data_IF_368467490058
#
_entry.id   IF_368467490058
#
_cell.length_a   1.000
_cell.length_b   1.000
_cell.length_c   1.000
_cell.angle_alpha   90.00
_cell.angle_beta   90.00
_cell.angle_gamma   90.00
#
_symmetry.space_group_name_H-M   'P 1'
#
loop_
_entity.id
_entity.type
_entity.pdbx_description
1 polymer ?
#
# COMPACT_ATOMS: atom_id res chain seq x y z
N UNK A 1 -26.13 17.70 15.92
CA UNK A 1 -24.70 17.50 15.70
C UNK A 1 -24.43 15.94 14.29
N UNK A 2 -24.58 16.11 13.12
CA UNK A 2 -24.23 14.88 12.70
C UNK A 2 -22.77 14.64 12.67
N UNK A 3 -22.22 14.05 13.41
CA UNK A 3 -20.67 13.66 13.48
C UNK A 3 -20.18 13.74 12.02
N UNK A 4 -19.67 14.56 11.45
CA UNK A 4 -19.00 14.98 10.32
C UNK A 4 -17.50 14.16 10.66
N UNK A 5 -17.79 13.29 9.93
CA UNK A 5 -16.78 12.28 9.53
C UNK A 5 -15.39 12.97 8.67
N UNK A 6 -14.34 13.66 9.38
CA UNK A 6 -13.44 14.10 8.71
C UNK A 6 -12.15 12.75 8.22
N UNK A 7 -12.44 13.51 6.79
CA UNK A 7 -10.97 12.51 5.96
C UNK A 7 -9.83 12.83 7.16
N UNK A 8 -9.06 11.65 7.07
CA UNK A 8 -7.59 12.10 7.80
C UNK A 8 -6.96 12.71 6.59
N UNK A 9 -7.10 13.94 6.57
CA UNK A 9 -5.97 14.54 5.50
C UNK A 9 -4.86 14.19 5.81
N UNK A 10 -4.33 14.43 6.85
CA UNK A 10 -2.88 14.22 6.92
C UNK A 10 -2.59 12.79 6.27
N UNK A 11 -3.21 11.85 5.94
CA UNK A 11 -3.49 10.57 5.48
C UNK A 11 -3.03 10.53 3.77
N UNK A 12 -4.04 11.48 3.68
CA UNK A 12 -4.10 11.58 1.81
C UNK A 12 -3.09 12.33 1.45
N UNK A 13 -2.35 13.45 2.14
CA UNK A 13 -1.05 13.72 2.20
C UNK A 13 -0.28 12.95 2.18
N UNK A 14 0.23 12.27 3.02
CA UNK A 14 1.36 10.95 3.04
C UNK A 14 1.41 10.35 1.69
N UNK A 15 0.13 9.58 1.44
CA UNK A 15 -0.46 8.80 0.03
C UNK A 15 0.14 9.58 -0.83
N UNK A 16 -0.04 10.49 -1.30
CA UNK A 16 0.06 11.79 -2.20
C UNK A 16 1.93 11.93 -2.06
N UNK A 17 2.42 12.14 -0.99
CA UNK A 17 3.81 12.22 -1.38
C UNK A 17 4.51 10.91 -1.47
N UNK A 18 4.02 10.19 -0.90
CA UNK A 18 4.61 8.70 -1.45
C UNK A 18 4.16 8.55 -3.12
N UNK A 19 3.49 8.64 -3.54
CA UNK A 19 3.23 8.39 -4.87
C UNK A 19 3.79 9.62 -6.12
N UNK A 20 4.40 10.94 -5.23
CA UNK A 20 4.97 11.67 -5.73
C UNK A 20 6.33 11.22 -6.02
N UNK A 21 7.01 10.96 -5.02
CA UNK A 21 8.24 10.34 -4.88
C UNK A 21 8.17 9.17 -5.99
N UNK A 22 7.31 8.18 -5.69
CA UNK A 22 7.58 6.74 -6.88
C UNK A 22 7.62 7.27 -8.03
N UNK A 23 6.38 8.01 -8.60
CA UNK A 23 6.02 8.48 -9.74
C UNK A 23 7.12 9.51 -10.58
N UNK A 24 6.93 10.98 -9.98
CA UNK A 24 7.54 12.22 -10.21
C UNK A 24 9.17 11.91 -10.21
N UNK A 25 9.60 11.67 -8.55
CA UNK A 25 11.02 11.85 -8.48
C UNK A 25 12.07 10.46 -9.12
N UNK A 26 11.39 9.00 -9.06
CA UNK A 26 11.95 8.32 -9.82
C UNK A 26 11.85 8.38 -11.64
N UNK A 27 11.06 8.69 -12.04
CA UNK A 27 11.05 9.50 -13.41
C UNK A 27 11.77 10.47 -14.28
N UNK A 28 12.19 11.45 -13.27
CA UNK A 28 13.17 12.66 -13.34
C UNK A 28 14.63 12.36 -12.48
N UNK A 29 14.71 12.12 -11.81
CA UNK A 29 16.34 11.74 -10.85
C UNK A 29 16.84 11.07 -11.94
N UNK A 30 16.13 9.68 -12.31
CA UNK A 30 17.06 8.59 -13.24
C UNK A 30 17.59 8.83 -14.45
N UNK A 31 17.26 9.51 -15.54
CA UNK A 31 17.41 10.31 -16.75
C UNK A 31 18.50 11.39 -16.24
N UNK A 32 17.98 12.07 -15.28
CA UNK A 32 18.92 13.51 -14.52
C UNK A 32 20.26 12.65 -14.37
N UNK A 33 20.53 11.72 -13.76
CA UNK A 33 21.63 11.18 -13.19
C UNK A 33 22.73 10.58 -14.49
N UNK A 34 21.83 9.80 -15.50
CA UNK A 34 22.68 9.72 -16.75
C UNK A 34 23.59 10.99 -17.25
N UNK A 35 22.94 12.35 -16.75
CA UNK A 35 23.22 13.18 -17.33
C UNK A 35 24.27 14.09 -16.89
N UNK A 36 24.49 13.85 -15.77
CA UNK A 36 25.24 15.05 -14.76
C UNK A 36 26.73 13.75 -14.51
N UNK A 37 26.44 12.22 -14.16
CA UNK A 37 27.65 12.08 -13.95
C UNK A 37 28.51 12.58 -12.60
N UNK A 38 28.33 12.77 -11.72
CA UNK A 38 28.93 13.18 -10.91
C UNK A 38 29.32 12.23 -9.62
N UNK A 39 30.32 12.42 -8.88
CA UNK A 39 30.13 11.02 -7.71
C UNK A 39 29.20 11.64 -6.36
N UNK A 40 28.99 12.39 -6.43
CA UNK A 40 27.99 12.95 -5.47
C UNK A 40 26.69 13.32 -5.56
N UNK A 41 26.33 13.18 -6.63
CA UNK A 41 25.22 12.54 -7.45
C UNK A 41 24.80 10.93 -7.18
N UNK A 42 25.86 10.11 -7.56
CA UNK A 42 25.38 8.68 -7.35
C UNK A 42 25.00 8.17 -5.70
N UNK A 43 25.96 8.81 -4.57
CA UNK A 43 25.48 8.88 -3.45
C UNK A 43 24.26 9.24 -3.43
N UNK A 44 23.81 10.28 -3.69
CA UNK A 44 22.49 10.36 -3.66
C UNK A 44 21.03 10.26 -4.36
N UNK A 45 21.59 9.51 -5.21
CA UNK A 45 20.53 8.37 -6.26
C UNK A 45 20.78 7.03 -5.97
N UNK A 46 21.78 6.53 -4.39
CA UNK A 46 21.60 5.37 -4.01
C UNK A 46 20.25 5.50 -3.06
N UNK A 47 20.35 6.54 -2.66
CA UNK A 47 19.29 6.67 -1.75
C UNK A 47 17.31 6.35 -2.72
N UNK A 48 17.51 6.70 -3.67
CA UNK A 48 16.32 6.36 -4.49
C UNK A 48 16.56 4.67 -5.22
N UNK A 49 17.59 4.43 -5.06
CA UNK A 49 17.57 2.93 -5.47
C UNK A 49 17.37 1.95 -4.53
N UNK A 50 16.67 0.64 -4.91
CA UNK A 50 16.41 -0.98 -4.15
C UNK A 50 18.05 -1.35 -3.63
N UNK A 51 18.22 -1.72 -2.34
CA UNK A 51 19.40 -2.34 -1.92
C UNK A 51 18.51 -3.85 -2.24
N UNK A 52 19.38 -4.78 -3.20
CA UNK A 52 19.09 -5.96 -3.42
C UNK A 52 18.90 -7.13 -2.36
N UNK A 53 19.81 -6.77 -1.20
CA UNK A 53 20.28 -7.75 -0.08
C UNK A 53 19.99 -7.55 1.22
N UNK A 54 21.52 -6.83 1.33
CA UNK A 54 21.74 -6.30 3.05
C UNK A 54 22.14 -4.66 3.08
N UNK A 55 21.20 -4.00 3.03
CA UNK A 55 21.52 -2.69 3.73
C UNK A 55 19.84 -2.05 3.69
N UNK A 56 19.55 -0.73 3.87
CA UNK A 56 18.47 0.01 4.14
C UNK A 56 18.57 1.43 3.12
N UNK A 57 17.90 1.42 2.23
CA UNK A 57 17.51 2.27 1.41
C UNK A 57 16.23 2.70 2.02
N UNK A 58 16.19 4.59 1.85
CA UNK A 58 15.03 5.36 1.72
C UNK A 58 14.00 4.92 0.92
N UNK A 59 14.18 4.17 -0.11
CA UNK A 59 13.39 3.82 -0.81
C UNK A 59 12.07 2.72 -0.70
N UNK A 60 13.17 1.40 0.34
CA UNK A 60 12.47 0.29 0.69
C UNK A 60 11.33 0.82 1.68
N UNK A 61 10.94 1.84 2.22
CA UNK A 61 9.75 2.12 3.25
C UNK A 61 9.09 2.53 2.54
N UNK A 62 8.82 2.87 1.35
CA UNK A 62 7.31 3.09 0.73
C UNK A 62 6.64 1.77 0.81
N UNK A 63 6.85 0.96 0.72
CA UNK A 63 5.96 -0.20 0.88
C UNK A 63 5.86 -0.80 2.23
N UNK A 64 6.16 -0.90 2.96
CA UNK A 64 5.67 -0.41 4.61
C UNK A 64 5.12 0.74 5.21
N UNK A 65 5.50 1.91 4.03
CA UNK A 65 4.38 3.64 4.70
C UNK A 65 3.02 2.83 4.15
N UNK A 66 3.27 2.37 3.09
CA UNK A 66 1.33 2.18 2.24
C UNK A 66 0.95 1.10 3.10
N UNK A 67 1.39 0.02 3.95
CA UNK A 67 1.14 -1.13 4.70
C UNK A 67 0.32 -0.35 6.16
N UNK A 68 1.14 0.34 6.35
CA UNK A 68 0.80 1.18 7.43
C UNK A 68 -0.03 2.04 7.64
N UNK A 69 -0.37 2.47 6.64
CA UNK A 69 -1.58 3.85 6.02
C UNK A 69 -2.74 3.06 5.95
N UNK A 70 -2.71 2.26 5.32
CA UNK A 70 -3.99 1.12 5.15
C UNK A 70 -4.03 0.44 6.31
N UNK A 71 -3.33 0.19 7.31
CA UNK A 71 -3.84 -0.59 8.24
C UNK A 71 -4.39 0.51 9.89
N UNK A 72 -3.86 1.67 9.25
CA UNK A 72 -4.35 2.90 10.13
C UNK A 72 -5.73 3.18 10.02
N UNK A 73 -6.29 3.35 8.38
CA UNK A 73 -7.66 4.00 7.91
C UNK A 73 -8.52 2.41 8.21
N UNK A 74 -8.12 1.53 8.13
CA UNK A 74 -9.15 0.42 8.49
C UNK A 74 -10.03 0.67 9.82
N UNK A 75 -9.68 0.77 10.98
CA UNK A 75 -10.79 0.71 11.61
C UNK A 75 -11.82 1.75 11.39
N UNK A 76 -11.30 3.32 11.08
CA UNK A 76 -12.04 4.46 10.73
C UNK A 76 -12.83 4.28 9.57
N UNK A 77 -12.65 3.51 8.70
CA UNK A 77 -13.42 2.73 8.21
C UNK A 77 -14.12 1.64 7.86
N UNK A 78 -14.15 0.39 8.73
CA UNK A 78 -15.01 -0.31 9.53
C UNK A 78 -15.55 -0.50 10.57
N UNK A 79 -15.18 1.12 11.60
CA UNK A 79 -16.10 1.25 13.14
C UNK A 79 -17.77 1.61 12.61
N UNK A 80 -17.81 2.30 11.72
CA UNK A 80 -19.30 2.53 10.94
C UNK A 80 -20.10 1.06 10.98
N UNK A 81 -19.65 0.37 10.71
CA UNK A 81 -20.19 -0.97 9.91
C UNK A 81 -20.27 -2.08 11.08
N UNK A 82 -19.59 -1.95 12.08
CA UNK A 82 -19.67 -2.57 13.39
C UNK A 82 -21.60 -2.18 14.51
N UNK A 83 -22.33 -1.06 13.52
CA UNK A 83 -23.03 -0.77 14.48
C UNK A 83 -24.29 -1.38 13.30
N UNK A 84 -24.31 -1.38 12.33
CA UNK A 84 -25.28 -1.91 11.14
C UNK A 84 -26.01 -3.35 11.10
N UNK A 85 -26.70 -3.52 11.01
CA UNK A 85 -27.07 -4.90 10.82
C UNK A 85 -26.68 -5.64 9.97
N UNK A 86 -26.55 -5.03 8.66
CA UNK A 86 -26.46 -5.52 6.97
C UNK A 86 -24.97 -5.89 7.62
N UNK A 87 -23.99 -6.91 7.82
CA UNK A 87 -22.96 -7.65 7.38
C UNK A 87 -22.51 -7.88 6.01
N UNK A 88 -23.14 -8.38 5.31
CA UNK A 88 -23.14 -8.65 3.73
C UNK A 88 -22.04 -7.56 3.35
N UNK A 89 -22.98 -6.31 3.12
CA UNK A 89 -22.28 -4.91 3.26
C UNK A 89 -20.86 -4.70 3.24
N UNK A 90 -20.45 -5.38 4.40
CA UNK A 90 -18.64 -4.92 4.54
C UNK A 90 -17.87 -5.95 3.45
N UNK A 91 -18.51 -7.44 3.78
CA UNK A 91 -17.40 -8.14 3.23
C UNK A 91 -17.68 -7.89 1.70
N UNK A 92 -18.80 -7.48 1.08
CA UNK A 92 -18.40 -7.05 -0.42
C UNK A 92 -17.67 -5.81 -0.51
N UNK A 93 -17.17 -5.03 0.56
CA UNK A 93 -16.27 -4.11 0.26
C UNK A 93 -15.09 -4.26 0.27
N UNK A 94 -15.02 -5.58 1.29
CA UNK A 94 -13.60 -6.06 1.88
C UNK A 94 -13.32 -6.82 0.79
N UNK A 95 -13.79 -7.72 -0.13
CA UNK A 95 -13.49 -8.14 -1.07
C UNK A 95 -13.31 -7.58 -2.46
N UNK A 96 -14.28 -6.44 -2.42
CA UNK A 96 -14.12 -5.95 -3.83
C UNK A 96 -12.52 -4.97 -3.79
N UNK A 97 -12.34 -4.70 -3.00
CA UNK A 97 -10.70 -4.01 -2.44
C UNK A 97 -9.71 -4.91 -2.88
N UNK A 98 -9.97 -6.12 -2.06
CA UNK A 98 -8.74 -7.13 -1.70
C UNK A 98 -8.90 -7.64 -4.13
N UNK A 99 -9.97 -7.73 -4.18
CA UNK A 99 -10.11 -8.31 -5.72
C UNK A 99 -9.28 -7.13 -6.49
N UNK A 100 -9.46 -5.88 -6.25
CA UNK A 100 -9.01 -4.67 -7.52
C UNK A 100 -7.43 -4.38 -7.02
N UNK A 101 -6.69 -4.70 -5.87
CA UNK A 101 -5.59 -4.33 -5.17
C UNK A 101 -4.82 -6.25 -5.91
N UNK A 102 -5.27 -7.07 -6.09
CA UNK A 102 -4.83 -8.31 -6.76
C UNK A 102 -4.72 -8.08 -7.93
N UNK A 103 -5.44 -7.50 -9.04
CA UNK A 103 -5.70 -7.26 -10.36
C UNK A 103 -5.17 -6.28 -10.75
N UNK A 104 -4.63 -5.27 -9.59
CA UNK A 104 -3.51 -4.32 -10.40
C UNK A 104 -2.14 -4.80 -10.03
N UNK A 105 -2.06 -5.54 -9.19
CA UNK A 105 -0.63 -5.94 -8.56
C UNK A 105 -0.65 -6.84 -10.07
N UNK A 106 -1.25 -7.88 -10.54
CA UNK A 106 -1.37 -8.59 -12.08
C UNK A 106 -0.86 -7.77 -12.89
N UNK A 107 -1.59 -6.62 -13.10
CA UNK A 107 -1.41 -5.89 -14.33
C UNK A 107 0.06 -5.08 -14.03
N UNK A 108 0.26 -4.06 -12.91
CA UNK A 108 1.64 -3.20 -13.08
C UNK A 108 2.90 -4.65 -12.96
N UNK A 109 3.00 -5.55 -12.69
CA UNK A 109 4.32 -6.51 -12.02
C UNK A 109 4.49 -7.66 -12.79
N UNK A 110 2.67 -8.03 -12.35
CA UNK A 110 2.63 -9.93 -13.06
C UNK A 110 2.66 -10.30 -14.45
N UNK A 111 3.26 -8.81 -15.23
CA UNK A 111 3.13 -8.86 -16.65
C UNK A 111 2.13 -9.44 -17.48
N UNK A 112 0.92 -8.91 -16.86
CA UNK A 112 -0.53 -9.73 -17.04
C UNK A 112 -0.86 -9.67 -18.54
N UNK A 113 -0.06 -7.95 -19.00
CA UNK A 113 -0.30 -7.42 -20.22
C UNK A 113 0.73 -8.32 -21.53
N UNK A 114 1.54 -8.88 -20.84
CA UNK A 114 2.34 -10.13 -21.62
C UNK A 114 1.83 -10.86 -22.19
N UNK A 115 0.63 -11.87 -21.83
CA UNK A 115 -0.56 -12.71 -22.26
C UNK A 115 0.61 -14.14 -22.02
N UNK A 116 1.89 -14.18 -21.41
CA UNK A 116 2.50 -15.77 -21.77
C UNK A 116 1.91 -16.48 -20.56
N UNK A 117 1.55 -17.27 -20.41
CA UNK A 117 0.97 -18.01 -18.96
C UNK A 117 2.09 -18.73 -18.44
N UNK A 118 2.86 -18.58 -18.78
CA UNK A 118 4.34 -19.25 -18.17
C UNK A 118 5.04 -18.21 -17.38
N UNK A 119 5.20 -16.88 -17.68
CA UNK A 119 5.71 -16.16 -16.54
C UNK A 119 5.00 -15.32 -15.55
N UNK A 120 4.09 -15.77 -15.28
CA UNK A 120 2.95 -15.32 -14.23
C UNK A 120 3.52 -15.41 -12.79
N UNK A 121 4.29 -14.05 -11.94
CA UNK A 121 4.91 -14.43 -11.13
C UNK A 121 3.81 -13.92 -9.75
N UNK A 122 2.85 -14.79 -9.20
CA UNK A 122 1.91 -14.91 -8.49
C UNK A 122 1.53 -14.00 -6.65
N UNK A 123 3.62 -13.82 -6.70
CA UNK A 123 3.41 -13.58 -5.38
C UNK A 123 4.22 -12.35 -5.09
N UNK A 124 5.01 -11.69 -6.09
CA UNK A 124 5.87 -11.26 -5.81
C UNK A 124 5.59 -9.57 -6.16
N UNK A 125 4.53 -8.69 -5.55
CA UNK A 125 4.14 -7.55 -5.32
C UNK A 125 3.48 -6.81 -4.30
N UNK A 126 4.44 -5.39 -3.74
CA UNK A 126 3.77 -4.73 -2.83
C UNK A 126 2.30 -4.68 -2.72
N UNK A 127 1.38 -4.71 -3.94
CA UNK A 127 0.02 -4.55 -3.81
C UNK A 127 -1.21 -5.70 -3.63
N UNK A 128 -0.01 -6.91 -3.40
CA UNK A 128 -0.76 -7.92 -2.83
C UNK A 128 -0.63 -8.21 -1.39
N UNK A 129 0.41 -7.92 -1.37
CA UNK A 129 1.43 -7.50 0.28
C UNK A 129 -0.18 -6.78 1.17
N UNK A 130 -0.35 -5.85 0.79
CA UNK A 130 -1.34 -4.97 0.94
C UNK A 130 -2.57 -5.62 0.92
N UNK A 131 -2.91 -6.29 -0.15
CA UNK A 131 -4.56 -6.90 0.00
C UNK A 131 -4.92 -7.83 0.89
N UNK A 132 -3.41 -8.58 1.26
CA UNK A 132 -4.05 -9.68 1.91
C UNK A 132 -3.38 -9.25 3.50
N UNK A 133 -2.43 -8.32 3.75
CA UNK A 133 -2.81 -7.87 5.21
C UNK A 133 -3.82 -6.93 5.50
N UNK A 134 -4.24 -6.47 4.42
CA UNK A 134 -6.07 -5.57 5.08
C UNK A 134 -6.69 -7.24 5.24
N UNK A 135 -7.02 -7.85 4.13
CA UNK A 135 -7.69 -9.09 4.86
C UNK A 135 -8.00 -9.70 5.90
N UNK A 136 -6.77 -10.11 6.13
CA UNK A 136 -6.44 -10.70 7.72
C UNK A 136 -6.45 -9.83 8.39
N UNK A 137 -6.51 -8.75 8.44
CA UNK A 137 -6.89 -7.53 9.62
C UNK A 137 -8.03 -6.92 9.44
N UNK A 138 -8.77 -7.06 8.45
CA UNK A 138 -10.04 -7.24 8.50
C UNK A 138 -11.12 -8.10 9.42
N UNK A 139 -10.85 -9.48 8.69
CA UNK A 139 -11.53 -10.56 9.83
C UNK A 139 -10.91 -10.68 10.94
N UNK A 140 -9.99 -9.82 11.46
CA UNK A 140 -9.55 -9.83 13.06
C UNK A 140 -10.51 -8.62 13.72
N UNK A 141 -10.62 -7.39 12.87
CA UNK A 141 -11.09 -6.50 13.24
C UNK A 141 -12.78 -6.47 13.78
N UNK A 142 -13.87 -7.55 12.44
CA UNK A 142 -14.98 -7.53 12.65
C UNK A 142 -15.24 -8.86 13.67
N UNK A 143 -14.17 -9.98 13.95
CA UNK A 143 -14.54 -11.19 14.37
C UNK A 143 -14.40 -10.95 15.97
N UNK A 144 -12.86 -9.92 16.02
CA UNK A 144 -12.28 -9.83 17.69
C UNK A 144 -13.20 -8.69 18.68
N UNK A 145 -13.17 -9.06 19.37
CA UNK A 145 -13.92 -8.18 20.55
C UNK A 145 -12.63 -7.17 21.13
N UNK A 146 -13.24 -5.85 21.11
CA UNK A 146 -11.92 -4.73 21.38
C UNK A 146 -11.37 -4.89 22.79
N UNK A 147 -12.17 -5.54 23.77
CA UNK A 147 -11.04 -5.94 24.66
C UNK A 147 -9.43 -6.75 24.60
N UNK A 148 -9.76 -7.77 23.37
CA UNK A 148 -8.52 -8.32 23.04
C UNK A 148 -7.75 -7.74 21.84
N UNK A 149 -8.06 -6.75 21.44
CA UNK A 149 -7.64 -5.59 20.14
C UNK A 149 -6.64 -4.68 20.68
N UNK A 150 -6.90 -4.14 22.60
CA UNK A 150 -6.34 -2.97 22.98
C UNK A 150 -5.39 -3.82 23.95
N UNK A 151 -5.72 -5.45 24.57
CA UNK A 151 -4.82 -6.04 25.26
C UNK A 151 -5.08 -5.24 26.73
N UNK A 152 -6.79 -5.51 26.86
CA UNK A 152 -7.29 -5.33 28.19
C UNK A 152 -8.38 -6.38 29.01
#
# INVERSE_FOLDING_TARGET
MKPSYQRLESLDVLRGFDLFCLVALEGVLHPLGRAIDAPWYNDFLWCFSHVQWDGFSSWDLVMPLFMFMAGVSMPFALSRYKVMPDKWAVYRRIVKRVALLWIFGMMCQGNLLGLDPDRIYLYSNTLQAIAMGYLISAMLFLHVRLSVQIGT
#
